data_IF_262861231363
#
_entry.id   IF_262861231363
#
_cell.length_a   1.000
_cell.length_b   1.000
_cell.length_c   1.000
_cell.angle_alpha   90.00
_cell.angle_beta   90.00
_cell.angle_gamma   90.00
#
_symmetry.space_group_name_H-M   'P 1'
#
loop_
_entity.id
_entity.type
_entity.pdbx_description
1 polymer ?
#
# COMPACT_ATOMS: atom_id res chain seq x y z
N UNK A 1 8.66 -18.53 -1.45
CA UNK A 1 8.52 -17.25 -2.65
C UNK A 1 6.65 -17.18 -2.19
N UNK A 2 6.07 -15.90 -1.92
CA UNK A 2 5.05 -15.88 -1.26
C UNK A 2 3.61 -15.27 -2.69
N UNK A 3 3.28 -14.16 -2.23
CA UNK A 3 2.44 -13.50 -3.41
C UNK A 3 3.54 -13.11 -4.91
N UNK A 4 3.08 -13.38 -6.12
CA UNK A 4 3.49 -12.77 -7.05
C UNK A 4 3.11 -11.64 -7.95
N UNK A 5 3.84 -10.98 -8.83
CA UNK A 5 3.48 -9.77 -9.94
C UNK A 5 3.64 -10.90 -10.78
N UNK A 6 3.82 -11.71 -11.51
CA UNK A 6 3.93 -12.08 -12.60
C UNK A 6 2.47 -11.90 -13.54
N UNK A 7 2.60 -11.93 -15.24
CA UNK A 7 1.86 -11.78 -16.07
C UNK A 7 1.21 -13.29 -16.62
N UNK A 8 2.49 -13.90 -16.29
CA UNK A 8 2.63 -15.03 -17.16
C UNK A 8 1.34 -16.56 -16.43
N UNK A 9 0.83 -16.20 -15.16
CA UNK A 9 -0.07 -16.93 -14.31
C UNK A 9 -1.34 -16.71 -14.90
N UNK A 10 -1.57 -15.27 -15.82
CA UNK A 10 -3.25 -14.63 -16.21
C UNK A 10 -2.69 -15.49 -17.55
N UNK A 11 -4.54 -15.34 -17.79
CA UNK A 11 -4.87 -15.73 -19.12
C UNK A 11 -4.51 -14.60 -20.14
N UNK A 12 -4.30 -15.35 -21.58
CA UNK A 12 -3.98 -14.52 -22.86
C UNK A 12 -4.90 -13.83 -22.94
N UNK A 13 -5.22 -12.55 -23.90
CA UNK A 13 -6.01 -11.84 -24.58
C UNK A 13 -7.13 -12.64 -25.43
N UNK A 14 -6.42 -13.94 -25.44
CA UNK A 14 -7.68 -14.00 -26.39
C UNK A 14 -8.47 -15.31 -25.21
N UNK A 15 -7.94 -15.69 -24.59
CA UNK A 15 -8.74 -16.56 -23.19
C UNK A 15 -8.08 -17.65 -22.80
N UNK A 16 -7.19 -18.17 -23.76
CA UNK A 16 -6.18 -19.52 -23.74
C UNK A 16 -5.57 -19.36 -22.40
N UNK A 17 -5.40 -20.43 -22.15
CA UNK A 17 -4.53 -20.29 -20.63
C UNK A 17 -3.04 -20.50 -21.39
N UNK A 18 -2.10 -20.01 -20.49
CA UNK A 18 -0.80 -20.35 -20.67
C UNK A 18 -0.01 -20.82 -19.71
N UNK A 19 0.66 -22.15 -20.15
CA UNK A 19 1.72 -22.79 -19.31
C UNK A 19 3.16 -21.72 -18.45
N UNK A 20 3.15 -21.99 -17.40
CA UNK A 20 4.36 -21.29 -17.25
C UNK A 20 5.88 -21.77 -17.38
N UNK A 21 7.03 -21.41 -17.97
CA UNK A 21 7.80 -21.58 -18.62
C UNK A 21 8.68 -22.12 -17.42
N UNK A 22 8.92 -20.68 -16.27
CA UNK A 22 9.75 -21.25 -15.15
C UNK A 22 9.42 -20.70 -13.89
N UNK A 23 10.02 -21.06 -12.64
CA UNK A 23 9.58 -20.68 -11.46
C UNK A 23 9.73 -19.46 -10.81
N UNK A 24 8.78 -18.88 -9.84
CA UNK A 24 8.59 -17.75 -9.60
C UNK A 24 10.21 -16.94 -9.19
N UNK A 25 10.54 -15.85 -9.50
CA UNK A 25 11.73 -15.15 -9.38
C UNK A 25 11.76 -13.82 -7.91
N UNK A 26 12.79 -13.49 -7.86
CA UNK A 26 12.94 -12.85 -6.42
C UNK A 26 12.68 -11.52 -6.80
N UNK A 27 12.69 -10.73 -8.06
CA UNK A 27 11.86 -9.86 -8.39
C UNK A 27 10.46 -9.50 -8.98
N UNK A 28 10.40 -10.42 -8.74
CA UNK A 28 8.27 -10.69 -8.71
C UNK A 28 7.87 -10.41 -7.92
N UNK A 29 8.60 -10.75 -6.37
CA UNK A 29 7.65 -10.74 -5.58
C UNK A 29 6.38 -9.14 -5.15
N UNK A 30 5.97 -9.98 -4.65
CA UNK A 30 4.57 -9.27 -3.65
C UNK A 30 4.92 -9.47 -2.67
N UNK A 31 4.64 -8.19 -1.80
CA UNK A 31 4.39 -8.22 -0.21
C UNK A 31 2.57 -8.02 0.47
N UNK A 32 2.09 -8.49 1.21
CA UNK A 32 0.43 -8.21 1.55
C UNK A 32 1.02 -6.98 2.19
N UNK A 33 -0.83 -6.25 2.07
CA UNK A 33 -0.81 -4.65 1.69
C UNK A 33 -0.86 -4.44 3.43
N UNK A 34 -0.70 -3.05 3.94
CA UNK A 34 -0.16 -2.47 5.16
C UNK A 34 -1.51 -2.48 5.66
N UNK A 35 -3.02 -2.26 5.33
CA UNK A 35 -4.03 -2.34 5.95
C UNK A 35 -4.26 -1.23 7.10
N UNK A 36 -3.30 -0.15 6.99
CA UNK A 36 -3.54 0.92 8.19
C UNK A 36 -4.84 1.24 8.68
N UNK A 37 -4.82 1.55 10.19
CA UNK A 37 -5.99 1.22 10.64
C UNK A 37 -5.44 3.04 11.79
N UNK A 38 -6.50 4.09 12.10
CA UNK A 38 -6.50 4.77 13.42
C UNK A 38 -6.02 4.30 14.43
N UNK A 39 -4.88 4.72 14.78
CA UNK A 39 -4.16 3.96 16.36
C UNK A 39 -2.84 4.87 16.53
N UNK A 40 -2.22 3.81 17.81
CA UNK A 40 -1.06 4.63 18.13
C UNK A 40 -0.02 4.34 17.04
N UNK A 41 0.77 5.37 16.72
CA UNK A 41 1.73 5.05 15.84
C UNK A 41 2.36 4.13 15.61
N UNK A 42 2.73 2.98 14.62
CA UNK A 42 3.08 1.51 14.44
C UNK A 42 3.48 1.56 13.00
N UNK A 43 4.96 1.82 12.77
CA UNK A 43 6.38 1.87 11.61
C UNK A 43 6.64 0.87 11.46
N UNK A 44 6.73 -0.10 10.75
CA UNK A 44 7.52 -1.18 10.54
C UNK A 44 7.97 -1.08 9.55
N UNK A 45 9.68 -0.89 9.33
CA UNK A 45 10.27 -0.69 7.95
C UNK A 45 10.79 -2.12 7.31
N UNK A 46 10.44 -1.34 6.23
CA UNK A 46 11.15 -2.94 4.91
C UNK A 46 11.68 -3.09 3.90
N UNK A 47 13.32 -3.77 3.97
CA UNK A 47 14.19 -3.51 2.82
C UNK A 47 13.75 -4.21 1.62
N UNK A 48 13.87 -3.11 0.78
CA UNK A 48 13.16 -3.61 -0.87
C UNK A 48 14.72 -3.35 -1.33
N UNK A 49 14.31 -4.29 -2.92
CA UNK A 49 15.54 -4.23 -3.80
C UNK A 49 16.35 -2.75 -4.21
N UNK A 50 17.67 -2.72 -4.49
CA UNK A 50 18.32 -1.80 -4.88
C UNK A 50 18.51 -1.18 -3.39
N UNK A 51 18.58 -2.04 -2.18
CA UNK A 51 19.07 -1.67 -0.81
C UNK A 51 18.31 -0.41 -0.08
N UNK A 52 17.57 -0.09 -0.64
CA UNK A 52 16.43 0.77 -0.45
C UNK A 52 15.40 0.22 0.81
N UNK A 53 14.71 1.40 1.92
CA UNK A 53 13.90 1.05 2.48
C UNK A 53 12.50 2.05 2.53
N UNK A 54 11.39 1.11 2.81
CA UNK A 54 10.13 1.31 2.21
C UNK A 54 9.75 1.40 3.85
N UNK A 55 8.83 2.31 4.36
CA UNK A 55 8.14 2.54 5.65
C UNK A 55 6.24 1.76 5.22
N UNK A 56 5.69 0.64 6.16
CA UNK A 56 4.76 0.16 6.13
C UNK A 56 3.86 0.95 7.71
N UNK A 57 3.04 1.76 7.29
CA UNK A 57 2.44 2.26 8.82
C UNK A 57 1.34 1.18 8.55
N UNK A 58 1.21 0.99 10.13
CA UNK A 58 0.19 -0.30 10.48
C UNK A 58 -0.66 0.55 11.00
N UNK A 59 -0.67 1.23 11.86
CA UNK A 59 -1.67 2.30 13.06
C UNK A 59 -0.66 3.83 12.75
N UNK A 60 -1.46 4.59 12.85
CA UNK A 60 -1.34 6.08 12.54
C UNK A 60 -3.11 6.91 13.01
N UNK A 61 -2.43 7.82 13.80
CA UNK A 61 -3.90 8.87 14.80
C UNK A 61 -2.75 10.51 13.61
N UNK A 62 -1.96 10.36 13.26
CA UNK A 62 -1.48 11.84 13.26
C UNK A 62 -1.33 12.32 11.87
N UNK A 63 -1.61 13.27 11.05
CA UNK A 63 -0.89 13.47 9.65
C UNK A 63 -0.40 15.17 9.49
N UNK A 64 0.00 15.08 8.35
CA UNK A 64 0.39 16.75 7.96
C UNK A 64 -0.63 17.08 6.60
N UNK A 65 -1.26 18.36 6.73
CA UNK A 65 -2.56 18.13 6.45
C UNK A 65 -2.86 20.39 6.19
N UNK A 66 -2.79 20.17 4.61
CA UNK A 66 -2.90 21.68 4.04
C UNK A 66 -4.25 22.09 3.82
N UNK A 67 -3.86 23.21 3.93
CA UNK A 67 -5.69 23.88 3.43
C UNK A 67 -5.37 24.84 2.85
N UNK A 68 -5.04 24.54 0.95
CA UNK A 68 -5.32 25.43 0.00
C UNK A 68 -5.54 26.48 -0.16
N UNK A 69 -6.63 27.13 0.36
CA UNK A 69 -7.53 28.71 0.12
C UNK A 69 -6.17 29.28 0.92
N UNK A 70 -6.06 29.51 2.32
CA UNK A 70 -5.27 30.48 3.30
C UNK A 70 -3.55 29.98 3.03
N UNK A 71 -3.31 29.26 2.01
CA UNK A 71 -2.09 28.66 1.65
C UNK A 71 -0.99 28.43 2.65
N UNK A 72 -1.77 27.76 3.68
CA UNK A 72 -1.41 27.46 5.32
C UNK A 72 -0.89 26.06 5.32
N UNK A 73 -0.39 25.54 6.18
CA UNK A 73 0.22 24.14 6.41
C UNK A 73 -0.58 24.58 7.71
N UNK A 74 -1.91 23.90 8.15
CA UNK A 74 -2.41 24.38 9.60
C UNK A 74 -1.49 23.49 10.68
N UNK A 75 -1.25 24.33 11.05
CA UNK A 75 0.08 24.55 12.29
C UNK A 75 -0.80 22.81 13.28
N UNK A 76 0.24 22.21 13.20
CA UNK A 76 0.74 21.03 14.17
C UNK A 76 -0.15 19.57 14.01
N UNK A 77 0.65 18.67 14.23
CA UNK A 77 0.02 17.20 13.92
C UNK A 77 -0.95 17.23 14.41
N UNK A 78 -2.24 17.39 13.13
CA UNK A 78 -3.52 17.14 13.40
C UNK A 78 -4.04 15.46 13.57
N UNK A 79 -4.99 15.33 14.62
CA UNK A 79 -5.52 14.04 14.97
C UNK A 79 -6.62 13.27 13.87
N UNK A 80 -6.44 11.97 13.18
CA UNK A 80 -6.88 11.46 12.67
C UNK A 80 -8.54 11.05 13.61
N UNK A 81 -9.82 11.45 13.16
CA UNK A 81 -10.65 11.19 14.22
C UNK A 81 -11.54 10.25 13.89
N UNK A 82 -11.36 10.19 12.48
CA UNK A 82 -12.31 8.65 11.40
C UNK A 82 -12.40 8.81 10.16
N UNK A 83 -12.67 7.48 9.17
CA UNK A 83 -12.76 7.49 7.58
C UNK A 83 -14.28 7.44 7.45
N UNK A 84 -14.42 8.60 7.06
CA UNK A 84 -16.10 8.40 6.66
C UNK A 84 -16.80 7.87 5.22
N UNK A 85 -15.71 8.35 4.28
CA UNK A 85 -16.04 8.33 2.91
C UNK A 85 -14.69 7.20 2.26
N UNK A 86 -14.55 6.39 1.26
CA UNK A 86 -13.87 5.49 0.64
C UNK A 86 -14.49 5.66 -0.64
N UNK A 87 -13.54 5.92 -1.70
CA UNK A 87 -14.06 6.21 -3.50
C UNK A 87 -13.87 4.62 -4.02
N UNK A 88 -12.66 3.81 -3.40
CA UNK A 88 -11.95 2.48 -3.51
C UNK A 88 -13.01 0.83 -3.36
N UNK A 89 -13.10 1.52 -1.37
CA UNK A 89 -14.35 0.06 -1.80
C UNK A 89 -14.93 0.55 -0.35
N UNK A 90 -16.11 0.33 -0.20
CA UNK A 90 -17.22 0.84 1.30
C UNK A 90 -16.60 -0.24 2.28
N UNK A 91 -15.95 -1.27 1.99
CA UNK A 91 -15.31 -2.15 3.24
C UNK A 91 -14.00 -1.51 3.58
N UNK A 92 -13.77 -0.08 3.04
CA UNK A 92 -12.43 0.17 3.73
C UNK A 92 -12.46 1.18 4.79
N UNK A 93 -13.99 1.71 4.73
CA UNK A 93 -14.39 2.73 5.82
C UNK A 93 -14.46 2.16 7.26
#
# INVERSE_FOLDING_TARGET
MGISRDNWHKRRKTGGKRKPYHKKRKYELGRPPANTKIGPRRIHTVRVRGGNKKYRALRLDVGNFSWGSECKYIIGLMRLKCFLHSCGSLHCC
#
